data_IF_811795754919
#
_entry.id   IF_811795754919
#
_cell.length_a   1.000
_cell.length_b   1.000
_cell.length_c   1.000
_cell.angle_alpha   90.00
_cell.angle_beta   90.00
_cell.angle_gamma   90.00
#
_symmetry.space_group_name_H-M   'P 1'
#
loop_
_entity.id
_entity.type
_entity.pdbx_description
1 polymer ?
#
# COMPACT_ATOMS: atom_id res chain seq x y z
N UNK A 1 21.34 -16.48 36.86
CA UNK A 1 20.06 -16.88 36.56
C UNK A 1 18.73 -15.90 36.25
N UNK A 2 19.08 -15.36 35.16
CA UNK A 2 17.49 -14.45 35.07
C UNK A 2 18.00 -14.17 33.41
N UNK A 3 17.50 -15.19 33.11
CA UNK A 3 16.65 -15.05 31.06
C UNK A 3 15.80 -13.92 31.56
N UNK A 4 15.40 -12.80 31.70
CA UNK A 4 14.22 -12.02 31.16
C UNK A 4 14.08 -12.04 30.15
N UNK A 5 12.85 -13.07 29.87
CA UNK A 5 12.00 -13.16 28.88
C UNK A 5 11.16 -11.87 28.22
N UNK A 6 12.65 -10.60 27.88
CA UNK A 6 11.74 -10.09 27.03
C UNK A 6 11.50 -10.44 25.68
N UNK A 7 10.16 -10.74 25.87
CA UNK A 7 9.54 -11.00 24.85
C UNK A 7 9.17 -9.78 23.74
N UNK A 8 10.26 -9.49 22.94
CA UNK A 8 10.10 -8.21 21.48
C UNK A 8 9.10 -8.17 21.30
N UNK A 9 8.28 -8.04 22.20
CA UNK A 9 6.76 -6.92 21.49
C UNK A 9 7.26 -6.51 20.02
N UNK A 10 6.93 -6.96 18.62
CA UNK A 10 7.36 -6.29 17.58
C UNK A 10 6.74 -5.05 17.31
N UNK A 11 8.19 -4.38 17.69
CA UNK A 11 7.80 -2.95 18.36
C UNK A 11 7.18 -2.07 17.14
N UNK A 12 5.85 -1.62 17.90
CA UNK A 12 4.64 -1.37 16.84
C UNK A 12 4.72 -0.41 16.32
N UNK A 13 5.45 -0.85 14.79
CA UNK A 13 6.33 0.04 13.79
C UNK A 13 5.17 1.42 13.41
N UNK A 14 4.89 2.31 13.48
CA UNK A 14 3.62 3.35 13.04
C UNK A 14 3.67 2.92 11.30
N UNK A 15 2.85 2.45 10.95
CA UNK A 15 2.39 2.01 10.06
C UNK A 15 0.87 2.65 9.79
N UNK A 16 0.41 2.76 9.12
CA UNK A 16 -1.21 3.24 8.78
C UNK A 16 -2.10 2.53 9.04
N UNK A 17 -3.23 2.47 9.82
CA UNK A 17 -3.49 1.37 10.72
C UNK A 17 -4.76 0.48 10.17
N UNK A 18 -4.72 -0.78 10.85
CA UNK A 18 -5.61 -1.89 10.30
C UNK A 18 -7.32 -1.28 9.86
N UNK A 19 -7.52 -0.34 10.38
CA UNK A 19 -9.09 0.05 10.63
C UNK A 19 -9.06 0.42 9.62
N UNK A 20 -8.60 0.39 7.98
CA UNK A 20 -8.68 1.09 7.35
C UNK A 20 -9.43 0.24 6.18
N UNK A 21 -10.67 0.57 5.34
CA UNK A 21 -11.38 -0.08 4.52
C UNK A 21 -10.78 -0.08 3.53
N UNK A 22 -9.96 0.13 2.43
CA UNK A 22 -9.45 0.12 1.68
C UNK A 22 -8.49 0.50 1.00
N UNK A 23 -7.40 0.07 0.03
CA UNK A 23 -5.82 0.78 -0.01
C UNK A 23 -6.07 0.91 -2.06
N UNK A 24 -6.02 1.89 -2.04
CA UNK A 24 -5.68 2.39 -3.59
C UNK A 24 -4.21 2.31 -4.17
N UNK A 25 -3.61 1.62 -4.52
CA UNK A 25 -2.48 1.88 -5.17
C UNK A 25 -2.36 2.32 -6.70
N UNK A 26 -2.03 3.48 -6.99
CA UNK A 26 -2.05 4.41 -8.27
C UNK A 26 -1.19 3.72 -9.09
N UNK A 27 -1.36 3.92 -10.35
CA UNK A 27 -0.91 2.73 -11.04
C UNK A 27 0.62 3.18 -11.95
N UNK A 28 0.46 4.33 -11.98
CA UNK A 28 1.35 5.06 -12.99
C UNK A 28 2.53 5.52 -11.98
N UNK A 29 3.48 6.09 -12.37
CA UNK A 29 4.73 6.61 -11.49
C UNK A 29 4.20 8.12 -11.63
N UNK A 30 4.68 8.74 -10.30
CA UNK A 30 4.24 10.40 -9.51
C UNK A 30 5.48 10.77 -9.32
N UNK A 31 5.67 11.83 -9.74
CA UNK A 31 6.71 13.37 -8.92
C UNK A 31 6.39 13.55 -8.11
N UNK A 32 7.39 12.64 -6.74
CA UNK A 32 7.37 12.88 -5.56
C UNK A 32 7.59 14.19 -5.04
N UNK A 33 7.72 15.20 -5.80
CA UNK A 33 8.12 17.11 -5.24
C UNK A 33 6.69 16.88 -5.11
N UNK A 34 5.51 16.48 -5.56
CA UNK A 34 4.15 16.66 -5.68
C UNK A 34 4.08 16.34 -3.61
N UNK A 35 3.84 17.15 -2.68
CA UNK A 35 3.14 16.94 -1.38
C UNK A 35 1.76 16.59 -1.68
N UNK A 36 1.12 17.26 -0.20
CA UNK A 36 -0.11 16.51 0.23
C UNK A 36 -1.20 17.02 -0.98
N UNK A 37 -1.46 18.51 -1.30
CA UNK A 37 -2.42 19.03 -1.52
C UNK A 37 -2.20 18.51 -3.71
N UNK A 38 -0.84 18.20 -3.97
CA UNK A 38 -0.62 17.81 -4.97
C UNK A 38 -0.87 16.43 -5.64
N UNK A 39 -1.18 15.20 -4.98
CA UNK A 39 -1.53 14.14 -4.45
C UNK A 39 -3.01 13.96 -4.58
N UNK A 40 -3.73 14.72 -3.53
CA UNK A 40 -4.70 14.73 -3.08
C UNK A 40 -5.63 15.48 -4.25
N UNK A 41 -5.02 16.02 -5.47
CA UNK A 41 -5.41 16.58 -6.58
C UNK A 41 -5.51 15.56 -7.97
N UNK A 42 -4.10 14.67 -7.67
CA UNK A 42 -4.01 13.82 -8.39
C UNK A 42 -5.71 12.50 -8.18
N UNK A 43 -5.78 12.06 -6.76
CA UNK A 43 -6.78 11.18 -6.53
C UNK A 43 -7.89 11.86 -6.62
N UNK A 44 -8.32 12.67 -7.01
CA UNK A 44 -9.89 13.25 -7.41
C UNK A 44 -9.79 13.61 -8.81
N UNK A 45 -8.85 13.71 -9.74
CA UNK A 45 -8.95 13.59 -10.88
C UNK A 45 -8.57 12.77 -11.48
N UNK A 46 -7.84 11.24 -11.21
CA UNK A 46 -7.61 10.38 -11.90
C UNK A 46 -8.00 8.93 -11.65
N UNK A 47 -7.96 8.86 -10.09
CA UNK A 47 -8.51 8.14 -9.48
C UNK A 47 -10.47 8.34 -8.97
N UNK A 48 -10.93 9.14 -9.00
CA UNK A 48 -12.10 9.69 -8.90
C UNK A 48 -13.15 9.36 -7.22
N UNK A 49 -11.80 8.89 -6.11
CA UNK A 49 -12.44 8.77 -5.06
C UNK A 49 -11.94 9.85 -4.11
N UNK A 50 -13.21 10.15 -3.43
CA UNK A 50 -12.96 11.11 -2.05
C UNK A 50 -11.64 10.83 -1.54
N UNK A 51 -11.25 11.90 -1.28
CA UNK A 51 -10.07 12.26 -0.53
C UNK A 51 -9.83 11.64 1.10
N UNK A 52 -11.06 12.51 1.84
CA UNK A 52 -11.85 12.14 2.96
C UNK A 52 -12.12 10.84 3.55
N UNK A 53 -12.33 10.11 2.81
CA UNK A 53 -12.67 8.78 3.08
C UNK A 53 -11.96 7.91 4.13
N UNK A 54 -12.12 7.04 4.30
CA UNK A 54 -11.21 6.27 5.72
C UNK A 54 -10.41 5.47 4.82
N UNK A 55 -9.42 5.74 3.72
CA UNK A 55 -8.95 4.84 2.81
C UNK A 55 -7.35 5.41 2.80
N UNK A 56 -6.99 4.01 1.95
CA UNK A 56 -4.91 5.03 1.88
C UNK A 56 -4.98 5.13 0.30
N UNK A 57 -4.07 6.22 -0.14
CA UNK A 57 -3.40 6.19 -1.76
C UNK A 57 -2.13 6.10 -1.51
N UNK A 58 -1.77 4.72 -2.13
CA UNK A 58 -0.73 4.68 -2.10
C UNK A 58 0.07 5.15 -3.89
N UNK A 59 1.43 5.65 -3.42
CA UNK A 59 1.90 6.40 -4.93
C UNK A 59 3.48 5.87 -4.87
N UNK A 60 3.91 5.38 -6.10
CA UNK A 60 5.28 4.97 -6.20
C UNK A 60 6.25 6.64 -7.10
N UNK A 61 7.09 6.34 -6.69
CA UNK A 61 8.27 6.95 -7.90
C UNK A 61 8.43 6.04 -8.78
N UNK A 62 9.00 7.32 -9.99
CA UNK A 62 9.72 6.75 -11.15
C UNK A 62 10.37 5.49 -11.09
N UNK A 63 11.19 5.78 -9.70
CA UNK A 63 12.21 5.12 -9.66
C UNK A 63 11.94 3.73 -8.91
N UNK A 64 10.99 3.37 -8.18
CA UNK A 64 10.15 2.34 -7.75
C UNK A 64 11.15 2.84 -6.41
N UNK A 65 11.95 3.53 -6.08
CA UNK A 65 12.73 3.34 -4.20
C UNK A 65 12.03 3.93 -3.38
N UNK A 66 10.83 4.75 -3.36
CA UNK A 66 10.14 5.21 -2.73
C UNK A 66 8.46 5.25 -2.89
N UNK A 67 7.52 5.06 -1.68
CA UNK A 67 6.45 4.98 -1.97
C UNK A 67 5.69 6.20 -0.71
N UNK A 68 4.86 6.95 -1.17
CA UNK A 68 3.81 7.41 -0.48
C UNK A 68 2.90 7.19 -0.60
N UNK A 69 2.58 7.56 1.40
CA UNK A 69 1.01 6.86 1.59
C UNK A 69 0.12 8.40 2.33
N UNK A 70 -1.10 8.79 1.45
CA UNK A 70 -1.65 9.78 1.39
C UNK A 70 -3.34 8.85 2.33
N UNK A 71 -3.51 10.12 3.41
CA UNK A 71 -4.88 9.47 3.96
C UNK A 71 -5.21 11.03 4.86
N UNK A 72 -6.50 10.72 4.68
CA UNK A 72 -7.18 11.56 5.85
C UNK A 72 -6.94 10.98 6.98
N UNK A 73 -6.62 11.62 8.48
CA UNK A 73 -7.31 11.31 9.40
C UNK A 73 -7.59 12.52 10.38
N UNK A 74 -8.71 12.22 10.86
CA UNK A 74 -10.03 13.41 11.96
C UNK A 74 -10.12 14.64 11.21
N UNK A 75 -8.98 15.36 11.45
CA UNK A 75 -8.80 16.81 11.16
C UNK A 75 -7.69 16.91 10.69
N UNK A 76 -6.83 16.29 9.60
CA UNK A 76 -5.72 16.73 8.75
C UNK A 76 -5.55 15.61 7.90
N UNK A 77 -4.52 15.58 6.76
CA UNK A 77 -4.20 14.96 6.00
C UNK A 77 -2.75 14.76 6.62
N UNK A 78 -2.51 13.47 6.49
CA UNK A 78 -1.20 12.49 7.11
C UNK A 78 -0.69 11.96 5.95
N UNK A 79 0.83 12.15 6.05
CA UNK A 79 1.67 11.94 4.78
C UNK A 79 3.00 11.10 5.23
N UNK A 80 2.78 9.69 4.65
CA UNK A 80 3.84 8.75 5.43
C UNK A 80 4.60 8.20 4.02
N UNK A 81 5.94 8.46 4.39
CA UNK A 81 7.12 7.82 3.12
C UNK A 81 8.19 7.67 3.61
N UNK A 82 8.19 6.00 2.88
CA UNK A 82 9.36 5.03 3.31
C UNK A 82 10.23 4.98 1.29
N UNK A 83 11.28 5.13 1.73
CA UNK A 83 12.16 4.89 0.75
C UNK A 83 13.08 3.65 1.42
N UNK A 84 13.63 3.21 -0.07
CA UNK A 84 14.47 1.70 -0.20
C UNK A 84 15.72 2.42 -0.17
N UNK A 85 17.09 1.84 0.80
CA UNK A 85 18.41 2.44 0.57
C UNK A 85 18.70 1.33 -0.59
N UNK A 86 17.67 0.03 -0.72
CA UNK A 86 18.80 -1.25 -1.37
C UNK A 86 17.17 -0.95 -2.06
N UNK A 87 17.06 -2.31 -3.32
CA UNK A 87 16.03 -2.68 -4.02
C UNK A 87 15.07 -1.33 -4.74
N UNK A 88 14.28 -2.05 -5.16
CA UNK A 88 12.60 -1.20 -6.19
C UNK A 88 11.56 -2.57 -5.32
N UNK A 89 10.58 -1.42 -5.38
CA UNK A 89 8.81 -1.85 -5.11
C UNK A 89 8.83 -2.47 -6.17
N UNK A 90 8.03 -3.62 -5.83
CA UNK A 90 7.42 -4.55 -7.38
C UNK A 90 6.00 -3.89 -7.63
N UNK A 91 5.97 -4.14 -8.93
CA UNK A 91 4.64 -3.36 -9.59
C UNK A 91 4.28 -4.60 -10.48
N UNK A 92 2.84 -4.21 -10.96
CA UNK A 92 1.97 -4.74 -11.71
C UNK A 92 2.93 -4.82 -12.98
N UNK A 93 3.30 -6.29 -13.83
CA UNK A 93 3.82 -6.12 -15.12
C UNK A 93 3.13 -5.48 -16.39
N UNK A 94 1.14 -5.12 -16.00
CA UNK A 94 1.31 -4.70 -16.99
C UNK A 94 0.50 -2.82 -16.53
N UNK A 95 1.06 -2.28 -18.20
CA UNK A 95 -0.17 -0.88 -17.20
C UNK A 95 -1.12 -0.78 -17.68
N UNK A 96 -1.80 -0.78 -16.67
CA UNK A 96 -3.54 0.04 -16.54
C UNK A 96 -3.35 1.01 -16.02
N UNK A 97 -4.76 1.78 -16.88
CA UNK A 97 -5.00 2.90 -16.21
C UNK A 97 -5.34 3.34 -15.07
N UNK A 98 -6.13 1.93 -14.63
CA UNK A 98 -7.14 1.96 -13.29
C UNK A 98 -6.19 1.72 -12.44
N UNK A 99 -6.64 2.76 -10.75
CA UNK A 99 -6.22 2.35 -9.45
C UNK A 99 -6.46 1.31 -9.15
N UNK A 100 -5.46 -0.28 -8.55
CA UNK A 100 -5.29 -1.11 -8.42
C UNK A 100 -5.84 -1.12 -7.07
N UNK A 101 -6.56 -1.75 -6.50
CA UNK A 101 -7.13 -1.96 -5.30
C UNK A 101 -6.51 -3.13 -3.99
N UNK A 102 -6.04 -2.44 -3.27
CA UNK A 102 -5.68 -3.78 -2.23
C UNK A 102 -5.63 -3.70 -1.03
N UNK A 103 -5.76 -5.21 -0.69
CA UNK A 103 -6.00 -4.95 0.93
C UNK A 103 -5.04 -4.80 1.76
N UNK A 104 -5.05 -4.28 3.30
CA UNK A 104 -4.23 -3.96 3.98
C UNK A 104 -3.17 -5.15 4.28
N UNK A 105 -2.96 -6.17 4.20
CA UNK A 105 -2.23 -7.17 4.28
C UNK A 105 -1.41 -7.28 2.90
N UNK A 106 -1.78 -7.23 1.50
CA UNK A 106 -1.18 -7.10 0.20
C UNK A 106 -0.87 -5.30 0.36
N UNK A 107 -0.82 -4.38 0.76
CA UNK A 107 0.02 -3.24 1.30
C UNK A 107 1.09 -3.60 2.12
N UNK A 108 0.76 -4.30 3.28
CA UNK A 108 2.23 -4.60 4.05
C UNK A 108 3.29 -5.42 3.35
N UNK A 109 2.65 -7.02 2.40
CA UNK A 109 3.58 -7.08 1.71
C UNK A 109 4.12 -6.39 0.84
N UNK A 110 3.39 -5.61 0.38
CA UNK A 110 4.47 -4.62 -1.02
C UNK A 110 5.04 -3.93 -0.11
N UNK A 111 5.08 -3.13 1.29
CA UNK A 111 5.83 -2.58 1.99
C UNK A 111 7.09 -3.37 2.76
N UNK A 112 6.52 -4.70 2.67
CA UNK A 112 8.05 -5.77 2.82
C UNK A 112 8.78 -6.29 1.92
N UNK A 113 8.30 -5.93 0.49
CA UNK A 113 9.14 -6.19 -0.79
C UNK A 113 8.65 -7.43 -1.37
N UNK A 114 7.70 -7.78 -1.08
CA UNK A 114 6.60 -9.37 -1.66
C UNK A 114 6.41 -8.87 -2.74
N UNK A 115 6.41 -9.65 -3.86
CA UNK A 115 5.80 -9.38 -5.55
C UNK A 115 4.44 -9.72 -5.66
N UNK A 116 3.36 -9.10 -5.19
CA UNK A 116 2.36 -9.05 -5.43
C UNK A 116 1.20 -9.76 -6.69
N UNK A 117 2.17 -9.69 -7.66
CA UNK A 117 1.48 -9.87 -9.06
C UNK A 117 2.03 -11.75 -9.38
N UNK A 118 3.47 -12.27 -8.94
CA UNK A 118 4.06 -13.65 -9.03
C UNK A 118 3.41 -14.45 -8.09
N UNK A 119 2.84 -14.16 -7.26
CA UNK A 119 2.28 -15.11 -6.19
C UNK A 119 1.03 -15.16 -6.09
N UNK A 120 0.34 -15.75 -7.31
CA UNK A 120 -1.46 -15.69 -7.12
C UNK A 120 -1.28 -17.19 -6.62
N UNK A 121 -2.30 -17.36 -5.34
CA UNK A 121 -3.08 -18.71 -5.16
C UNK A 121 -3.28 -19.74 -6.20
N UNK A 122 -3.31 -20.84 -5.85
CA UNK A 122 -4.02 -21.72 -6.82
C UNK A 122 -5.66 -21.59 -6.58
N UNK A 123 -6.02 -21.86 -8.04
CA UNK A 123 -7.66 -21.56 -8.20
C UNK A 123 -8.55 -22.42 -7.72
N UNK A 124 -9.11 -21.77 -6.54
CA UNK A 124 -10.22 -22.22 -5.89
C UNK A 124 -11.05 -22.94 -7.04
N UNK A 125 -10.93 -24.19 -6.99
CA UNK A 125 -11.69 -25.17 -7.43
C UNK A 125 -13.31 -25.43 -6.48
N UNK A 126 -14.33 -25.26 -7.82
CA UNK A 126 -15.89 -25.94 -6.89
C UNK A 126 -15.74 -27.16 -6.84
N UNK A 127 -16.03 -27.85 -5.59
CA UNK A 127 -15.59 -29.55 -5.24
C UNK A 127 -16.58 -29.78 -5.84
N UNK A 128 -16.15 -31.12 -6.77
CA UNK A 128 -17.69 -32.04 -6.92
C UNK A 128 -17.52 -33.51 -5.76
N UNK A 129 -18.69 -33.87 -5.79
CA UNK A 129 -19.04 -35.38 -4.90
C UNK A 129 -17.59 -36.02 -5.09
N UNK A 130 -17.22 -36.36 -4.41
CA UNK A 130 -16.21 -37.80 -3.88
C UNK A 130 -17.37 -38.85 -4.30
N UNK A 131 -17.08 -39.78 -5.16
CA UNK A 131 -17.85 -40.67 -5.72
C UNK A 131 -17.36 -42.08 -5.54
#
# INVERSE_FOLDING_TARGET
MLCSNFFLEPAAMMRPDAKVEKVYLYPKPVDFRKSIDGLAALVELDIKVAVFDPVLFVFLNKSRNRVKILYWERNGFCLWLKRLDAERFKISPDDQDEAIVLTVQELNWLLDGFDLWRNRPHQVLTPRFVT
#
